data_IF_830934131096
#
_entry.id   IF_830934131096
#
_cell.length_a   1.000
_cell.length_b   1.000
_cell.length_c   1.000
_cell.angle_alpha   90.00
_cell.angle_beta   90.00
_cell.angle_gamma   90.00
#
_symmetry.space_group_name_H-M   'P 1'
#
loop_
_entity.id
_entity.type
_entity.pdbx_description
1 polymer ?
#
# COMPACT_ATOMS: atom_id res chain seq x y z
N UNK A 1 -2.74 -18.05 -21.13
CA UNK A 1 -1.94 -17.23 -20.93
C UNK A 1 -1.48 -17.22 -19.24
N UNK A 2 -0.13 -16.68 -19.26
CA UNK A 2 0.85 -16.86 -17.66
C UNK A 2 0.65 -15.58 -17.19
N UNK A 3 -0.03 -15.07 -16.17
CA UNK A 3 0.36 -13.35 -15.97
C UNK A 3 0.87 -13.71 -14.56
N UNK A 4 1.98 -12.65 -13.98
CA UNK A 4 2.32 -12.09 -13.37
C UNK A 4 1.41 -11.29 -12.24
N UNK A 5 0.90 -11.18 -11.18
CA UNK A 5 0.39 -10.51 -10.40
C UNK A 5 1.58 -10.15 -9.42
N UNK A 6 1.79 -8.46 -9.30
CA UNK A 6 2.59 -8.21 -7.98
C UNK A 6 1.37 -7.59 -7.13
N UNK A 7 1.58 -8.73 -5.98
CA UNK A 7 0.59 -8.14 -5.32
C UNK A 7 1.07 -7.46 -4.09
N UNK A 8 -0.06 -7.49 -2.65
CA UNK A 8 0.58 -6.96 -1.45
C UNK A 8 -0.66 -6.29 -1.17
N UNK A 9 -1.88 -5.92 -2.23
CA UNK A 9 -3.02 -5.27 -1.87
C UNK A 9 -4.62 -6.37 -2.03
N UNK A 10 -5.20 -5.72 -1.51
CA UNK A 10 -7.01 -6.58 -1.57
C UNK A 10 -7.09 -6.54 -3.02
N UNK A 11 -6.86 -5.94 -3.85
CA UNK A 11 -7.23 -5.76 -5.12
C UNK A 11 -6.29 -6.85 -6.13
N UNK A 12 -5.07 -6.81 -5.86
CA UNK A 12 -4.40 -7.99 -6.29
C UNK A 12 -4.79 -9.11 -5.88
N UNK A 13 -5.07 -9.59 -4.95
CA UNK A 13 -5.83 -10.89 -3.85
C UNK A 13 -6.87 -11.34 -4.65
N UNK A 14 -7.67 -10.52 -4.85
CA UNK A 14 -8.87 -10.25 -5.76
C UNK A 14 -8.70 -11.13 -7.46
N UNK A 15 -8.06 -10.13 -7.51
CA UNK A 15 -7.81 -10.29 -9.17
C UNK A 15 -6.89 -11.76 -8.99
N UNK A 16 -5.96 -12.09 -8.36
CA UNK A 16 -5.41 -14.02 -8.51
C UNK A 16 -6.41 -14.64 -8.32
N UNK A 17 -7.32 -14.38 -7.10
CA UNK A 17 -8.49 -15.47 -7.36
C UNK A 17 -9.55 -15.46 -8.28
N UNK A 18 -9.77 -14.22 -8.49
CA UNK A 18 -10.69 -14.96 -9.85
C UNK A 18 -9.71 -15.43 -10.92
N UNK A 19 -8.60 -15.12 -11.51
CA UNK A 19 -7.90 -15.21 -12.75
C UNK A 19 -7.48 -16.80 -12.43
N UNK A 20 -7.00 -16.87 -11.25
CA UNK A 20 -6.84 -18.76 -10.64
C UNK A 20 -8.13 -19.87 -11.21
N UNK A 21 -9.80 -18.90 -11.60
CA UNK A 21 -10.82 -19.64 -11.51
C UNK A 21 -10.78 -19.99 -13.01
N UNK A 22 -10.18 -19.16 -14.02
CA UNK A 22 -10.24 -19.18 -15.21
C UNK A 22 -9.32 -20.06 -16.04
N UNK A 23 -10.16 -20.82 -16.46
CA UNK A 23 -9.06 -22.11 -17.11
C UNK A 23 -8.14 -21.75 -18.27
N UNK A 24 -8.26 -20.25 -18.51
CA UNK A 24 -7.43 -20.05 -20.03
C UNK A 24 -6.74 -18.88 -19.41
N UNK A 25 -6.06 -19.20 -17.65
CA UNK A 25 -5.33 -17.79 -17.31
C UNK A 25 -4.36 -19.22 -16.68
N UNK A 26 -3.27 -19.01 -15.81
CA UNK A 26 -2.01 -19.35 -15.42
C UNK A 26 -1.60 -18.79 -14.24
N UNK A 27 -2.01 -18.09 -13.35
CA UNK A 27 -1.35 -17.29 -12.34
C UNK A 27 -0.51 -17.20 -11.65
N UNK A 28 0.87 -16.20 -11.37
CA UNK A 28 2.03 -16.79 -10.39
C UNK A 28 1.68 -14.94 -9.68
N UNK A 29 1.47 -15.34 -8.23
CA UNK A 29 1.53 -14.02 -7.45
C UNK A 29 2.38 -13.89 -6.44
N UNK A 30 3.27 -12.44 -6.72
CA UNK A 30 4.27 -12.63 -5.82
C UNK A 30 4.00 -11.23 -5.25
N UNK A 31 4.50 -11.84 -3.59
CA UNK A 31 4.78 -11.06 -2.63
C UNK A 31 6.20 -10.90 -2.13
N UNK A 32 6.21 -9.60 -1.35
CA UNK A 32 7.33 -8.86 -0.96
C UNK A 32 7.94 -9.55 0.16
N UNK A 33 7.11 -10.81 0.64
CA UNK A 33 7.65 -11.12 2.09
C UNK A 33 7.81 -10.29 2.96
N UNK A 34 6.91 -8.66 3.10
CA UNK A 34 6.85 -7.79 4.22
C UNK A 34 6.30 -8.18 4.99
N UNK A 35 5.01 -9.70 4.96
CA UNK A 35 4.13 -9.91 6.30
C UNK A 35 4.59 -11.06 6.69
N UNK A 36 5.12 -11.47 7.96
CA UNK A 36 4.99 -12.90 8.39
C UNK A 36 4.34 -14.03 7.89
N UNK A 37 2.93 -13.27 7.89
CA UNK A 37 1.80 -14.27 7.68
C UNK A 37 0.99 -13.97 6.68
N UNK A 38 1.42 -14.08 4.84
CA UNK A 38 0.39 -13.72 4.27
C UNK A 38 -0.58 -14.59 4.30
N UNK A 39 -2.16 -14.12 3.71
CA UNK A 39 -3.66 -14.60 3.28
C UNK A 39 -3.15 -15.76 2.19
N UNK A 40 -3.36 -16.76 2.22
CA UNK A 40 -3.38 -17.82 1.16
C UNK A 40 -3.95 -17.41 -0.25
N UNK A 41 -2.88 -17.16 -1.24
CA UNK A 41 -3.52 -17.19 -2.50
C UNK A 41 -3.69 -17.92 -3.24
N UNK A 42 -4.67 -18.31 -4.14
CA UNK A 42 -4.74 -19.68 -5.15
C UNK A 42 -3.50 -19.39 -5.98
N UNK A 43 -3.46 -20.57 -6.75
CA UNK A 43 -2.29 -20.37 -8.10
C UNK A 43 -0.88 -20.20 -7.16
N UNK A 44 0.26 -20.34 -7.99
CA UNK A 44 1.51 -20.25 -8.10
C UNK A 44 1.72 -19.03 -7.02
N UNK A 45 2.38 -19.45 -5.78
CA UNK A 45 2.54 -18.24 -5.73
C UNK A 45 4.46 -17.65 -4.95
N UNK A 46 5.14 -16.86 -5.51
CA UNK A 46 6.32 -16.59 -5.05
C UNK A 46 6.25 -15.53 -3.87
N UNK A 47 7.30 -15.78 -2.83
CA UNK A 47 7.38 -14.90 -1.75
C UNK A 47 9.39 -14.04 -2.23
N UNK A 48 9.17 -12.66 -1.75
CA UNK A 48 10.66 -11.87 -1.51
C UNK A 48 10.73 -11.33 -3.11
N UNK A 49 12.14 -10.57 -3.17
CA UNK A 49 12.52 -9.59 -4.28
C UNK A 49 13.04 -10.48 -5.33
N UNK A 50 12.79 -9.78 -6.20
CA UNK A 50 13.57 -10.46 -7.78
C UNK A 50 15.08 -9.83 -7.80
N UNK A 51 15.84 -9.26 -7.35
CA UNK A 51 17.12 -8.78 -7.53
C UNK A 51 17.14 -7.75 -8.37
N UNK A 52 16.05 -6.53 -8.22
CA UNK A 52 16.21 -5.26 -9.03
C UNK A 52 15.55 -5.96 -10.68
N UNK A 53 15.66 -4.78 -11.22
CA UNK A 53 15.14 -4.79 -12.96
C UNK A 53 16.14 -5.97 -13.45
N UNK A 54 16.96 -6.49 -13.35
CA UNK A 54 17.86 -7.91 -13.83
C UNK A 54 16.90 -9.08 -13.85
N UNK A 55 16.82 -9.00 -12.43
CA UNK A 55 16.39 -10.80 -11.87
C UNK A 55 15.14 -10.37 -12.04
N UNK A 56 14.26 -9.37 -12.37
CA UNK A 56 12.83 -9.55 -12.78
C UNK A 56 12.47 -9.58 -14.21
N UNK A 57 13.33 -9.22 -15.06
CA UNK A 57 13.87 -10.31 -16.59
C UNK A 57 13.93 -11.02 -16.69
N UNK A 58 14.86 -11.56 -16.21
CA UNK A 58 14.97 -12.86 -15.92
C UNK A 58 14.16 -13.88 -15.30
N UNK A 59 13.43 -13.78 -14.80
CA UNK A 59 11.96 -14.24 -14.13
C UNK A 59 11.01 -14.00 -15.25
N UNK A 60 10.94 -13.22 -15.93
CA UNK A 60 10.03 -12.71 -17.03
C UNK A 60 9.76 -14.15 -17.92
N UNK A 61 11.23 -13.59 -18.40
CA UNK A 61 11.64 -14.90 -19.31
C UNK A 61 11.66 -16.34 -18.74
N UNK A 62 12.28 -16.68 -17.92
CA UNK A 62 12.30 -17.99 -17.54
C UNK A 62 11.56 -18.78 -17.26
N UNK A 63 10.29 -18.11 -16.39
CA UNK A 63 9.06 -18.43 -15.91
C UNK A 63 7.91 -18.16 -17.20
N UNK A 64 8.19 -18.07 -18.29
CA UNK A 64 7.20 -17.90 -19.83
C UNK A 64 6.28 -17.31 -19.35
N UNK A 65 6.61 -15.65 -18.66
CA UNK A 65 5.46 -14.84 -18.34
C UNK A 65 5.24 -13.87 -19.54
N UNK A 66 3.81 -14.12 -20.07
CA UNK A 66 2.90 -13.21 -20.45
C UNK A 66 2.46 -11.71 -20.98
N UNK A 67 2.58 -11.58 -19.12
CA UNK A 67 1.39 -10.77 -18.79
C UNK A 67 2.16 -10.13 -17.45
N UNK A 68 2.34 -8.59 -16.90
CA UNK A 68 2.59 -8.33 -15.67
C UNK A 68 1.41 -7.61 -15.15
N UNK A 69 0.84 -7.61 -13.79
CA UNK A 69 -0.20 -6.53 -13.09
C UNK A 69 0.25 -6.42 -12.10
N UNK A 70 0.99 -4.82 -12.40
CA UNK A 70 1.34 -4.09 -10.54
C UNK A 70 0.11 -4.46 -10.08
N UNK A 71 -0.24 -5.01 -9.22
CA UNK A 71 -1.18 -4.52 -8.06
C UNK A 71 -0.66 -4.16 -6.85
N UNK A 72 0.31 -3.67 -6.52
CA UNK A 72 1.44 -3.45 -5.39
C UNK A 72 0.30 -2.35 -4.74
N UNK A 73 0.86 -1.93 -3.52
CA UNK A 73 0.69 -0.98 -2.42
C UNK A 73 0.96 0.63 -3.47
N UNK A 74 -0.08 1.67 -3.87
CA UNK A 74 0.59 2.58 -4.20
C UNK A 74 1.60 3.69 -3.43
N UNK A 75 2.44 3.24 -2.55
CA UNK A 75 3.50 3.31 -1.99
C UNK A 75 4.95 2.86 -2.05
N UNK A 76 4.46 1.75 -3.07
CA UNK A 76 5.05 0.34 -3.69
C UNK A 76 6.57 1.02 -4.73
N UNK A 77 6.96 2.28 -4.99
CA UNK A 77 7.17 2.69 -5.92
C UNK A 77 8.59 2.63 -6.35
N UNK A 78 9.28 1.88 -5.36
CA UNK A 78 10.82 0.85 -6.11
C UNK A 78 10.40 -0.24 -6.82
N UNK A 79 8.83 -1.04 -6.57
CA UNK A 79 8.77 -2.48 -7.94
C UNK A 79 8.25 -1.71 -8.72
N UNK A 80 7.12 -1.13 -8.55
CA UNK A 80 6.65 -0.37 -9.72
C UNK A 80 7.57 0.06 -10.99
N UNK A 81 8.67 1.31 -10.60
CA UNK A 81 9.62 1.80 -11.34
C UNK A 81 10.66 0.07 -12.02
N UNK A 82 10.72 -0.75 -11.05
CA UNK A 82 10.95 -1.87 -11.67
C UNK A 82 10.10 -2.76 -12.75
N UNK A 83 9.26 -2.85 -12.63
CA UNK A 83 8.60 -3.76 -13.33
C UNK A 83 8.10 -2.80 -14.51
N UNK A 84 7.86 -1.91 -14.52
CA UNK A 84 7.93 -0.82 -15.86
C UNK A 84 9.26 -1.42 -16.75
N UNK A 85 10.48 -0.63 -16.32
CA UNK A 85 11.86 -1.38 -16.70
C UNK A 85 12.38 -2.80 -17.56
N UNK A 86 11.28 -3.77 -16.20
CA UNK A 86 11.89 -4.83 -17.15
C UNK A 86 10.33 -5.53 -17.64
N UNK A 87 9.48 -4.82 -17.59
CA UNK A 87 8.68 -5.34 -18.86
C UNK A 87 9.04 -4.46 -20.29
N UNK A 88 9.53 -3.66 -20.13
CA UNK A 88 10.12 -3.03 -21.16
C UNK A 88 10.89 -3.53 -22.11
N UNK A 89 12.36 -3.75 -20.83
CA UNK A 89 12.98 -5.05 -21.61
C UNK A 89 12.54 -6.33 -22.09
N UNK A 90 11.92 -6.85 -21.19
CA UNK A 90 11.38 -8.30 -21.54
C UNK A 90 10.60 -8.47 -22.90
N UNK A 91 10.10 -7.08 -22.99
CA UNK A 91 8.54 -6.93 -24.42
C UNK A 91 7.63 -8.04 -24.01
N UNK A 92 7.06 -7.51 -22.41
CA UNK A 92 5.84 -8.01 -21.99
C UNK A 92 5.21 -6.93 -21.49
N UNK A 93 3.48 -7.12 -21.67
CA UNK A 93 2.48 -6.00 -21.64
C UNK A 93 2.79 -5.65 -19.72
N UNK A 94 2.53 -4.75 -19.62
CA UNK A 94 2.27 -4.25 -18.27
C UNK A 94 1.10 -3.71 -17.99
N UNK A 95 0.09 -3.75 -17.12
CA UNK A 95 -1.20 -3.29 -16.70
C UNK A 95 -0.72 -2.84 -15.19
N UNK A 96 -1.21 -1.14 -15.34
CA UNK A 96 -1.16 -0.82 -13.24
C UNK A 96 -2.97 -1.36 -12.99
N UNK A 97 -2.92 -1.65 -11.76
CA UNK A 97 -4.03 -2.34 -11.19
C UNK A 97 -4.49 -1.29 -10.03
N UNK A 98 -4.35 0.29 -9.66
CA UNK A 98 -4.60 0.85 -8.88
C UNK A 98 -5.61 1.74 -8.18
N UNK A 99 -6.21 1.48 -7.06
CA UNK A 99 -7.87 1.69 -6.56
C UNK A 99 -7.25 3.32 -6.51
N UNK A 100 -8.42 4.10 -6.59
CA UNK A 100 -8.55 5.50 -6.26
C UNK A 100 -8.01 6.09 -5.35
N UNK A 101 -7.46 7.16 -5.25
CA UNK A 101 -7.17 7.92 -4.20
C UNK A 101 -8.44 8.42 -2.99
N UNK A 102 -7.93 8.95 -1.79
CA UNK A 102 -8.97 9.30 -1.24
C UNK A 102 -9.19 10.73 -1.41
N UNK A 103 -10.50 11.16 -1.14
CA UNK A 103 -10.17 12.51 -2.21
C UNK A 103 -11.33 13.07 -0.53
N UNK A 104 -10.99 14.76 0.19
CA UNK A 104 -11.60 15.04 1.15
C UNK A 104 -13.22 15.42 0.97
N UNK A 105 -13.52 15.22 1.97
CA UNK A 105 -14.94 15.69 1.69
C UNK A 105 -15.11 16.73 2.62
N UNK A 106 -16.61 17.90 2.53
CA UNK A 106 -16.42 18.91 3.62
C UNK A 106 -16.12 19.12 4.80
N UNK A 107 -15.90 18.63 5.31
CA UNK A 107 -15.60 18.43 7.05
C UNK A 107 -14.40 17.89 7.03
N UNK A 108 -13.84 17.32 6.27
CA UNK A 108 -12.42 16.82 6.33
C UNK A 108 -11.31 17.81 6.77
N UNK A 109 -10.60 17.60 7.85
CA UNK A 109 -9.48 18.60 7.72
C UNK A 109 -8.16 18.17 7.96
N UNK A 110 -7.78 18.26 6.19
CA UNK A 110 -7.00 17.32 5.67
C UNK A 110 -5.10 18.25 5.33
N UNK A 111 -4.33 18.36 5.99
CA UNK A 111 -3.21 18.81 5.38
C UNK A 111 -2.48 17.74 4.42
N UNK A 112 -2.14 18.02 3.54
CA UNK A 112 -1.44 17.56 2.47
C UNK A 112 -0.03 17.75 1.87
N UNK A 113 0.71 16.77 2.17
CA UNK A 113 2.21 16.60 2.11
C UNK A 113 3.13 15.65 1.27
N UNK A 114 3.89 15.97 0.46
CA UNK A 114 4.41 15.20 -0.38
C UNK A 114 5.37 13.77 -0.11
N UNK A 115 5.95 13.78 1.26
CA UNK A 115 7.06 13.50 1.65
C UNK A 115 6.77 12.50 3.25
N UNK A 116 7.36 11.68 3.61
CA UNK A 116 7.17 11.28 5.07
C UNK A 116 8.24 12.43 5.82
N UNK A 117 9.14 12.82 5.51
CA UNK A 117 9.78 13.86 6.13
C UNK A 117 9.28 15.42 6.13
N UNK A 118 8.46 15.64 5.20
CA UNK A 118 7.24 16.70 5.46
C UNK A 118 6.23 16.29 6.29
N UNK A 119 5.49 15.30 6.32
CA UNK A 119 4.74 15.02 7.30
C UNK A 119 5.32 15.13 9.06
N UNK A 120 6.77 14.58 9.39
CA UNK A 120 7.41 14.99 10.46
C UNK A 120 7.10 16.44 10.47
N UNK A 121 7.80 17.09 9.43
CA UNK A 121 7.77 18.75 9.99
C UNK A 121 5.97 19.33 10.29
N UNK A 122 5.81 18.38 9.72
CA UNK A 122 4.04 18.94 9.96
C UNK A 122 3.81 19.21 11.61
N UNK A 123 4.60 18.21 12.31
CA UNK A 123 4.08 17.80 13.60
C UNK A 123 4.30 18.66 14.58
N UNK A 124 4.96 19.78 14.40
CA UNK A 124 5.85 20.50 15.35
C UNK A 124 4.42 21.16 16.76
N UNK A 125 3.23 21.37 16.18
CA UNK A 125 2.02 21.94 16.73
C UNK A 125 0.90 20.76 17.49
N UNK A 126 1.72 19.16 17.13
CA UNK A 126 0.60 17.95 17.44
C UNK A 126 1.75 17.38 18.85
N UNK A 127 0.96 17.72 19.77
CA UNK A 127 1.29 16.40 20.99
C UNK A 127 1.01 14.87 21.25
N UNK A 128 0.28 14.53 20.50
CA UNK A 128 -0.42 13.34 19.89
C UNK A 128 -0.52 12.85 18.56
N UNK A 129 0.49 11.80 18.20
CA UNK A 129 0.05 11.61 16.95
C UNK A 129 -0.75 9.67 16.70
N UNK A 130 -1.75 9.91 16.04
CA UNK A 130 -1.94 8.25 15.69
C UNK A 130 -1.33 8.43 14.03
N UNK A 131 0.01 7.84 13.70
CA UNK A 131 1.02 6.90 12.62
C UNK A 131 0.13 5.86 11.97
N UNK A 132 -0.34 5.46 11.36
CA UNK A 132 -0.88 4.63 10.11
C UNK A 132 0.13 4.81 8.63
N UNK A 133 1.17 4.51 8.68
CA UNK A 133 2.12 4.57 7.19
C UNK A 133 2.82 3.54 7.25
N UNK A 134 2.60 2.44 8.12
CA UNK A 134 2.81 0.88 8.49
C UNK A 134 4.78 1.50 8.96
N UNK A 135 5.04 -0.17 8.71
CA UNK A 135 6.35 -0.04 9.74
C UNK A 135 7.82 0.59 8.88
N UNK A 136 7.19 1.14 7.50
CA UNK A 136 8.55 1.59 6.60
C UNK A 136 8.68 3.05 6.75
N UNK A 137 9.56 3.79 7.07
CA UNK A 137 9.49 4.93 7.20
C UNK A 137 9.71 5.81 8.75
N UNK A 138 9.14 4.87 9.76
CA UNK A 138 9.04 5.32 11.22
C UNK A 138 10.28 6.04 11.73
N UNK A 139 11.50 6.11 10.57
CA UNK A 139 12.41 7.01 11.13
C UNK A 139 12.81 8.61 10.49
N UNK A 140 11.58 8.43 9.65
CA UNK A 140 11.73 10.15 9.32
C UNK A 140 10.48 11.01 10.61
N UNK A 141 9.97 10.07 11.91
CA UNK A 141 9.46 11.06 12.69
C UNK A 141 10.60 10.64 14.53
N UNK A 142 11.59 10.18 13.91
CA UNK A 142 12.63 9.56 14.88
C UNK A 142 12.73 10.56 15.77
N UNK A 143 13.26 12.08 15.34
CA UNK A 143 13.34 13.32 16.31
C UNK A 143 12.05 14.17 16.23
N UNK A 144 11.26 13.45 15.99
CA UNK A 144 9.68 14.45 16.45
C UNK A 144 9.45 14.20 18.17
N UNK A 145 9.14 15.25 18.93
CA UNK A 145 8.98 15.11 20.43
C UNK A 145 7.77 14.57 20.35
N UNK A 146 6.58 14.81 19.73
CA UNK A 146 5.22 14.44 19.95
C UNK A 146 5.50 12.88 20.48
N UNK A 147 4.27 12.87 21.19
CA UNK A 147 3.96 10.85 21.46
C UNK A 147 3.30 10.06 20.37
N UNK A 148 3.54 9.42 20.36
CA UNK A 148 3.33 8.59 19.09
C UNK A 148 2.36 7.02 19.13
N UNK A 149 1.34 7.00 18.81
CA UNK A 149 0.34 5.86 18.40
C UNK A 149 0.94 5.02 17.35
N UNK A 150 1.91 4.10 17.26
CA UNK A 150 2.10 3.13 16.07
C UNK A 150 1.48 2.31 15.50
N UNK A 151 0.48 2.03 14.39
CA UNK A 151 -0.02 1.04 14.44
C UNK A 151 0.63 0.00 13.15
N UNK A 152 0.92 -0.78 12.85
CA UNK A 152 1.87 -1.68 12.47
C UNK A 152 1.30 -3.13 11.97
N UNK A 153 1.10 -4.67 11.31
CA UNK A 153 0.79 -5.49 11.15
C UNK A 153 1.84 -6.13 11.58
N UNK A 154 3.04 -6.28 11.45
CA UNK A 154 4.30 -6.40 12.34
C UNK A 154 5.60 -5.85 12.57
N UNK A 155 5.92 -6.24 13.93
CA UNK A 155 7.16 -5.33 14.30
C UNK A 155 8.06 -4.37 13.30
N UNK A 156 8.22 -3.25 13.83
CA UNK A 156 9.11 -2.27 13.30
C UNK A 156 10.71 -2.75 13.56
N UNK A 157 11.38 -2.38 12.62
CA UNK A 157 12.97 -2.14 12.76
C UNK A 157 13.59 -0.95 12.81
N UNK A 158 14.70 -0.75 12.96
CA UNK A 158 15.55 0.58 12.98
C UNK A 158 14.62 1.67 13.60
N UNK A 159 15.37 2.86 13.12
CA UNK A 159 14.78 4.30 13.57
C UNK A 159 13.40 4.32 13.81
N UNK A 160 12.94 5.08 14.78
CA UNK A 160 11.76 4.82 15.57
C UNK A 160 11.11 6.28 16.33
N UNK A 161 10.33 6.71 16.47
CA UNK A 161 10.16 7.80 18.00
C UNK A 161 10.66 7.39 18.82
N UNK A 162 11.09 8.23 19.37
CA UNK A 162 11.46 7.63 21.12
C UNK A 162 10.16 7.20 22.10
N UNK A 163 9.06 8.36 21.80
CA UNK A 163 8.07 8.32 22.49
C UNK A 163 6.84 7.72 21.91
N UNK A 164 6.71 6.15 21.86
CA UNK A 164 5.30 5.72 20.85
C UNK A 164 5.05 4.35 22.20
N UNK A 165 3.65 4.30 21.74
CA UNK A 165 3.35 2.66 22.32
C UNK A 165 2.67 2.39 20.49
N UNK A 166 3.61 0.99 20.25
CA UNK A 166 3.22 0.09 18.79
C UNK A 166 1.90 -1.07 19.14
N UNK A 167 1.31 -0.57 18.65
CA UNK A 167 -0.20 -1.53 18.58
C UNK A 167 0.20 -2.59 16.79
N UNK A 168 0.20 -3.88 17.35
CA UNK A 168 0.30 -4.58 16.08
C UNK A 168 -1.06 -4.99 16.08
N UNK A 169 -1.47 -5.04 15.25
CA UNK A 169 -2.77 -4.50 14.49
C UNK A 169 -3.65 -4.65 12.94
N UNK A 170 -4.54 -5.89 12.13
CA UNK A 170 -4.42 -6.04 10.82
C UNK A 170 -6.06 -5.96 10.57
N UNK A 171 -6.38 -5.08 9.53
CA UNK A 171 -7.71 -5.08 9.30
C UNK A 171 -8.43 -6.33 8.96
N UNK A 172 -9.89 -6.18 8.47
CA UNK A 172 -10.36 -5.00 8.57
C UNK A 172 -10.74 -4.40 10.33
N UNK A 173 -11.03 -3.10 10.07
CA UNK A 173 -11.42 -2.32 11.05
C UNK A 173 -12.56 -1.87 10.87
N UNK A 174 -13.32 -1.12 11.88
CA UNK A 174 -14.30 -0.71 12.01
C UNK A 174 -14.52 0.97 12.52
N UNK A 175 -15.39 1.89 12.20
CA UNK A 175 -15.80 2.72 12.18
C UNK A 175 -15.74 2.65 14.17
N UNK A 176 -16.65 2.52 14.94
CA UNK A 176 -16.56 2.55 16.53
C UNK A 176 -15.45 2.06 17.02
N UNK A 177 -14.41 0.96 16.68
CA UNK A 177 -13.25 0.52 16.81
C UNK A 177 -12.47 1.75 16.35
N UNK A 178 -12.25 2.24 15.85
CA UNK A 178 -11.66 3.77 15.30
C UNK A 178 -11.22 4.62 16.37
N UNK A 179 -13.29 5.05 16.34
CA UNK A 179 -13.08 6.08 17.06
C UNK A 179 -12.88 5.58 18.94
N UNK A 180 -13.05 4.74 19.10
CA UNK A 180 -12.84 4.29 20.52
C UNK A 180 -11.08 4.28 21.05
N UNK A 181 -10.33 3.71 19.65
CA UNK A 181 -9.00 4.12 19.66
C UNK A 181 -8.53 5.45 19.55
N UNK A 182 -9.26 6.52 19.19
CA UNK A 182 -8.95 7.81 19.03
C UNK A 182 -8.79 8.61 20.12
N UNK A 183 -10.24 8.02 21.05
CA UNK A 183 -10.50 8.70 22.13
C UNK A 183 -9.62 8.32 23.26
N UNK A 184 -9.29 6.99 23.51
CA UNK A 184 -8.51 6.52 24.48
C UNK A 184 -7.70 6.82 24.43
N UNK A 185 -6.88 7.08 23.64
CA UNK A 185 -5.60 7.56 22.90
C UNK A 185 -5.13 9.29 23.03
N UNK A 186 -6.33 10.02 23.32
CA UNK A 186 -6.37 10.82 23.16
C UNK A 186 -6.08 11.80 22.03
N UNK A 187 -5.58 11.23 21.04
CA UNK A 187 -5.12 11.51 19.66
C UNK A 187 -5.53 12.74 19.26
N UNK A 188 -4.64 13.83 18.84
CA UNK A 188 -5.12 14.97 18.49
C UNK A 188 -4.79 15.38 16.89
N UNK A 189 -4.37 14.29 15.91
CA UNK A 189 -3.87 14.31 14.90
C UNK A 189 -3.84 13.07 14.19
N UNK A 190 -4.02 12.72 13.14
CA UNK A 190 -3.93 11.15 12.40
C UNK A 190 -2.57 11.60 11.04
N UNK A 191 -1.57 10.76 11.63
CA UNK A 191 -0.78 10.57 9.95
C UNK A 191 -0.93 9.27 8.99
N UNK A 192 -1.51 9.54 7.59
CA UNK A 192 -1.23 8.43 6.97
C UNK A 192 -1.23 8.51 5.48
N UNK A 193 -0.82 7.53 4.65
CA UNK A 193 -0.69 7.64 3.31
C UNK A 193 -2.26 7.58 2.69
N UNK A 194 -2.17 8.27 1.72
CA UNK A 194 -3.08 8.17 0.51
C UNK A 194 -3.34 6.89 -0.06
N UNK A 195 -3.81 6.13 0.21
CA UNK A 195 -3.88 4.29 -0.12
C UNK A 195 -4.90 4.09 -0.39
N UNK A 196 -5.73 4.72 -0.85
CA UNK A 196 -7.34 4.60 -1.36
C UNK A 196 -8.07 3.17 -0.89
N UNK A 197 -9.36 3.40 -0.87
CA UNK A 197 -10.05 1.80 -0.12
C UNK A 197 -10.57 2.27 0.96
N UNK A 198 -11.11 1.28 1.76
CA UNK A 198 -11.96 1.39 2.89
C UNK A 198 -11.32 1.64 4.07
N UNK A 199 -11.49 2.84 4.46
CA UNK A 199 -10.86 4.12 5.53
C UNK A 199 -11.37 4.11 6.93
N UNK A 200 -11.99 3.77 7.68
CA UNK A 200 -13.14 4.48 9.01
C UNK A 200 -12.08 4.97 9.55
N UNK A 201 -10.40 4.59 9.84
CA UNK A 201 -9.89 5.82 10.21
C UNK A 201 -10.09 7.62 10.31
N UNK A 202 -10.33 7.71 8.69
CA UNK A 202 -10.67 9.10 7.99
C UNK A 202 -12.18 9.56 8.75
N UNK A 203 -13.05 8.70 8.54
CA UNK A 203 -14.23 8.68 9.02
C UNK A 203 -14.01 9.21 10.38
N UNK A 204 -13.63 8.20 11.33
CA UNK A 204 -13.34 8.61 12.64
C UNK A 204 -13.14 10.06 13.27
N UNK A 205 -11.76 10.39 12.34
CA UNK A 205 -11.03 11.59 12.01
C UNK A 205 -11.75 12.77 12.28
N UNK A 206 -12.17 13.00 10.70
CA UNK A 206 -14.09 13.77 10.91
C UNK A 206 -14.77 13.52 11.92
N UNK A 207 -15.75 12.28 12.34
CA UNK A 207 -16.66 12.38 13.30
C UNK A 207 -15.73 13.51 14.73
N UNK A 208 -14.29 13.21 14.59
CA UNK A 208 -13.83 13.91 16.06
C UNK A 208 -13.44 15.59 15.77
N UNK A 209 -13.62 15.90 14.36
CA UNK A 209 -12.75 17.26 14.26
C UNK A 209 -11.36 16.77 14.22
N UNK A 210 -10.43 15.84 14.22
CA UNK A 210 -9.45 15.89 13.95
C UNK A 210 -8.97 16.06 12.87
N UNK A 211 -7.66 16.54 12.55
CA UNK A 211 -6.90 16.94 11.32
C UNK A 211 -6.21 15.72 10.92
N UNK A 212 -5.94 15.26 9.34
CA UNK A 212 -5.32 14.32 9.33
C UNK A 212 -4.26 14.74 8.18
N UNK A 213 -3.03 14.75 8.40
CA UNK A 213 -1.84 15.00 7.99
C UNK A 213 -1.82 14.29 6.75
N UNK A 214 -1.71 14.21 5.72
CA UNK A 214 -2.47 13.14 4.34
C UNK A 214 -0.93 12.81 3.38
N UNK A 215 -0.46 12.26 3.35
CA UNK A 215 0.69 12.01 2.46
C UNK A 215 0.28 11.41 1.19
N UNK A 216 1.10 12.21 0.24
CA UNK A 216 0.27 12.42 -1.18
C UNK A 216 1.00 10.81 -1.86
N UNK A 217 0.20 10.18 -3.08
CA UNK A 217 0.52 9.33 -3.23
C UNK A 217 1.74 9.82 -4.68
N UNK A 218 3.23 8.84 -4.67
CA UNK A 218 3.95 8.87 -5.36
C UNK A 218 2.90 8.80 -6.75
N UNK A 219 3.44 9.44 -8.17
CA UNK A 219 2.60 9.24 -9.42
C UNK A 219 2.82 7.71 -9.99
N UNK A 220 2.29 6.92 -10.60
CA UNK A 220 2.47 6.04 -11.71
C UNK A 220 3.69 5.63 -12.26
N UNK A 221 4.80 5.01 -12.14
CA UNK A 221 5.96 4.87 -13.59
C UNK A 221 5.50 4.43 -14.28
N UNK A 222 6.36 5.34 -15.50
CA UNK A 222 6.03 5.19 -16.81
C UNK A 222 4.48 5.66 -17.49
N UNK A 223 4.40 5.03 -18.43
CA UNK A 223 3.18 4.91 -19.65
C UNK A 223 2.20 3.70 -19.30
N UNK A 224 2.53 2.61 -18.48
CA UNK A 224 1.72 1.80 -18.45
C UNK A 224 0.10 2.22 -18.32
N UNK A 225 -1.26 1.46 -19.05
CA UNK A 225 -2.44 1.96 -18.45
C UNK A 225 -2.78 1.14 -17.34
N UNK A 226 -3.10 2.34 -16.93
CA UNK A 226 -3.78 2.13 -15.02
C UNK A 226 -5.71 2.10 -15.63
N UNK A 227 -5.94 0.99 -14.88
CA UNK A 227 -7.38 0.28 -14.20
C UNK A 227 -7.45 0.66 -12.26
N UNK A 228 -8.48 0.54 -12.27
CA UNK A 228 -9.22 1.15 -10.57
C UNK A 228 -9.69 0.11 -10.29
N UNK A 229 -10.52 -1.15 -11.02
CA UNK A 229 -11.03 -2.24 -10.62
C UNK A 229 -10.46 -2.96 -10.59
N UNK A 230 -10.81 -4.59 -10.35
CA UNK A 230 -10.91 -6.32 -10.40
C UNK A 230 -11.15 -6.34 -12.06
N UNK A 231 -12.50 -5.93 -12.42
CA UNK A 231 -13.31 -5.90 -13.44
C UNK A 231 -12.55 -5.43 -14.61
N UNK A 232 -12.46 -4.44 -14.59
CA UNK A 232 -11.26 -3.29 -15.49
C UNK A 232 -10.23 -3.96 -15.92
N UNK A 233 -9.37 -5.04 -15.06
CA UNK A 233 -7.79 -5.30 -15.33
C UNK A 233 -8.62 -6.88 -15.71
N UNK A 234 -9.65 -7.64 -15.57
CA UNK A 234 -9.48 -8.57 -16.48
C UNK A 234 -10.60 -8.50 -17.54
N UNK A 235 -11.29 -7.60 -17.67
CA UNK A 235 -11.40 -6.87 -18.84
C UNK A 235 -9.90 -6.92 -20.00
N UNK A 236 -9.20 -6.23 -19.88
CA UNK A 236 -7.69 -5.37 -20.08
C UNK A 236 -7.29 -7.18 -20.68
N UNK A 237 -7.01 -7.37 -20.05
CA UNK A 237 -6.37 -9.34 -20.00
C UNK A 237 -6.91 -10.24 -20.96
N UNK A 238 -8.10 -10.02 -21.10
CA UNK A 238 -9.35 -10.61 -21.76
C UNK A 238 -8.78 -10.19 -23.71
N UNK A 239 -8.87 -9.12 -23.93
CA UNK A 239 -8.34 -7.96 -24.86
C UNK A 239 -7.07 -8.67 -25.60
#
# INVERSE_FOLDING_TARGET
>A
MKVLVLGGTTEGRLLATALAGLPSFTVVSSLAGRVRAPLVLPGLVRVGGFGGVPGLVDFLRSSGISTVVDATHPFASSISAHAVSACSLAGVPLLVLRRPAWTPAAEDRWIPVESLAAAAAALASFARVFLTTGRQGLGSFASCSSWFLVRTVDPPAGSMPARMELLLDRGPFTLPGELALLRRWAIDVVVTKNSGGFAPKLEAARSLGLPVIMVDRPPVAGFAPVVSTVDEALAWLAA
#
